data_IF_585649676402
#
_entry.id   IF_585649676402
#
_cell.length_a   1.000
_cell.length_b   1.000
_cell.length_c   1.000
_cell.angle_alpha   90.00
_cell.angle_beta   90.00
_cell.angle_gamma   90.00
#
_symmetry.space_group_name_H-M   'P 1'
#
loop_
_entity.id
_entity.type
_entity.pdbx_description
1 polymer ?
#
# COMPACT_ATOMS: atom_id res chain seq x y z
N UNK A 1 18.35 15.43 8.78
CA UNK A 1 18.25 15.38 7.37
C UNK A 1 19.07 14.03 6.80
N UNK A 2 18.91 12.69 6.70
CA UNK A 2 19.98 11.84 6.73
C UNK A 2 19.50 10.29 6.88
N UNK A 3 18.25 10.23 7.61
CA UNK A 3 17.43 9.28 7.70
C UNK A 3 16.98 8.27 6.55
N UNK A 4 16.12 9.05 5.48
CA UNK A 4 15.14 8.18 4.27
C UNK A 4 16.04 7.71 3.22
N UNK A 5 17.06 7.66 2.95
CA UNK A 5 18.26 7.17 2.08
C UNK A 5 18.28 6.05 2.09
N UNK A 6 18.54 5.63 3.32
CA UNK A 6 18.87 3.47 3.59
C UNK A 6 17.58 3.06 2.93
N UNK A 7 16.15 3.23 3.53
CA UNK A 7 15.14 2.55 3.41
C UNK A 7 14.50 2.74 1.92
N UNK A 8 15.02 3.18 1.01
CA UNK A 8 14.84 3.59 -0.25
C UNK A 8 15.14 1.91 -0.95
N UNK A 9 16.23 1.48 -0.69
CA UNK A 9 17.21 0.45 -1.23
C UNK A 9 16.30 -1.22 -0.90
N UNK A 10 15.78 -1.32 0.60
CA UNK A 10 15.36 -2.36 1.02
C UNK A 10 13.38 -2.37 0.32
N UNK A 11 12.98 -1.28 -0.06
CA UNK A 11 11.56 -1.38 -0.46
C UNK A 11 11.76 -1.67 -1.67
N UNK A 12 12.53 -1.97 -2.58
CA UNK A 12 12.78 -2.73 -3.88
C UNK A 12 12.50 -4.19 -3.60
N UNK A 13 12.09 -4.63 -2.13
CA UNK A 13 12.01 -5.93 -1.97
C UNK A 13 10.74 -6.57 -1.09
N UNK A 14 10.28 -5.79 -0.80
CA UNK A 14 9.12 -5.23 0.08
C UNK A 14 8.09 -4.20 -0.19
N UNK A 15 6.54 -4.41 0.53
CA UNK A 15 5.73 -3.41 -0.08
C UNK A 15 5.50 -2.09 0.63
N UNK A 16 6.07 -0.78 0.33
CA UNK A 16 5.91 0.38 1.03
C UNK A 16 4.56 0.74 1.29
N UNK A 17 4.34 1.30 2.22
CA UNK A 17 3.14 2.05 2.65
C UNK A 17 2.97 3.48 1.49
N UNK A 18 3.67 4.10 0.75
CA UNK A 18 3.50 4.83 -0.82
C UNK A 18 3.14 3.78 -1.31
N UNK A 19 3.96 2.55 -1.49
CA UNK A 19 3.63 2.16 -2.60
C UNK A 19 2.36 1.26 -3.33
N UNK A 20 1.99 0.87 -1.74
CA UNK A 20 0.69 0.16 -1.89
C UNK A 20 -0.84 1.53 -2.13
N UNK A 21 -0.19 3.03 -1.64
CA UNK A 21 -1.35 3.66 -1.73
C UNK A 21 -1.12 4.06 -3.43
N UNK A 22 -0.50 4.29 -4.00
CA UNK A 22 -0.30 4.87 -5.43
C UNK A 22 -0.25 3.65 -6.00
N UNK A 23 -0.11 2.43 -5.86
CA UNK A 23 -0.79 1.26 -5.86
C UNK A 23 -2.64 1.12 -6.25
N UNK A 24 -2.90 1.93 -5.12
CA UNK A 24 -4.75 1.34 -4.77
C UNK A 24 -5.05 2.82 -5.88
N UNK A 25 -4.32 3.77 -5.67
CA UNK A 25 -5.08 4.80 -6.42
C UNK A 25 -5.16 4.72 -7.68
N UNK A 26 -4.07 3.74 -8.68
CA UNK A 26 -3.84 3.68 -9.78
C UNK A 26 -5.14 2.35 -10.10
N UNK A 27 -5.49 1.76 -9.11
CA UNK A 27 -7.02 0.37 -9.09
C UNK A 27 -8.02 1.24 -8.90
N UNK A 28 -7.86 2.43 -9.13
CA UNK A 28 -9.40 3.58 -9.01
C UNK A 28 -9.56 4.21 -7.28
N UNK A 29 -8.71 3.29 -6.08
CA UNK A 29 -9.56 3.44 -5.13
C UNK A 29 -9.26 5.26 -4.61
N UNK A 30 -10.21 5.81 -4.69
CA UNK A 30 -10.15 7.58 -3.76
C UNK A 30 -9.91 7.74 -2.67
N UNK A 31 -9.23 8.60 -2.38
CA UNK A 31 -9.09 8.88 -1.17
C UNK A 31 -7.97 7.76 -0.05
N UNK A 32 -7.26 7.15 -0.81
CA UNK A 32 -6.39 6.08 -0.42
C UNK A 32 -5.92 6.77 0.84
N UNK A 33 -5.92 5.78 2.16
CA UNK A 33 -5.41 6.24 3.03
C UNK A 33 -4.87 4.52 3.95
N UNK A 34 -3.65 4.55 4.83
CA UNK A 34 -3.37 3.57 5.07
C UNK A 34 -3.70 3.29 6.50
N UNK A 35 -4.40 1.91 6.82
CA UNK A 35 -5.03 1.62 7.92
C UNK A 35 -4.50 0.39 9.12
N UNK A 36 -3.93 0.11 8.41
CA UNK A 36 -3.16 -0.63 9.04
C UNK A 36 -1.61 -1.21 8.36
N UNK A 37 -0.28 -1.60 9.00
CA UNK A 37 0.93 -1.99 8.79
C UNK A 37 1.33 -3.27 8.93
N UNK A 38 1.07 -4.39 8.60
CA UNK A 38 1.47 -5.73 9.42
C UNK A 38 2.84 -5.47 8.99
N UNK A 39 3.60 -6.93 9.80
CA UNK A 39 4.59 -6.97 9.17
C UNK A 39 4.89 -8.20 7.66
N UNK A 40 3.74 -8.60 7.29
CA UNK A 40 3.34 -9.54 6.10
C UNK A 40 2.09 -8.70 5.39
N UNK A 41 1.76 -7.65 5.50
CA UNK A 41 0.61 -7.02 4.85
C UNK A 41 0.52 -5.52 5.32
N UNK A 42 0.16 -4.73 4.03
CA UNK A 42 -0.47 -3.42 4.13
C UNK A 42 -1.66 -3.21 3.49
N UNK A 43 -2.40 -2.46 4.80
CA UNK A 43 -3.91 -2.53 4.66
C UNK A 43 -4.23 -0.97 3.76
N UNK A 44 -5.15 -0.94 3.03
CA UNK A 44 -5.23 0.55 2.86
C UNK A 44 -6.54 0.50 2.02
N UNK A 45 -7.66 1.49 3.00
CA UNK A 45 -8.68 1.90 3.14
C UNK A 45 -9.25 3.05 1.93
N UNK A 46 -10.01 3.45 1.01
CA UNK A 46 -10.71 4.64 0.30
C UNK A 46 -12.23 4.39 -0.17
N UNK A 47 -12.49 4.59 -1.37
CA UNK A 47 -13.61 4.30 -2.05
C UNK A 47 -13.92 4.50 -3.35
N UNK A 48 -14.39 3.50 -3.44
CA UNK A 48 -14.49 3.14 -5.35
C UNK A 48 -16.35 2.96 -5.40
N UNK A 49 -16.55 3.37 -6.41
CA UNK A 49 -17.74 3.56 -7.36
C UNK A 49 -19.29 4.10 -6.33
N UNK A 50 -18.44 5.02 -5.24
CA UNK A 50 -19.62 5.74 -4.44
C UNK A 50 -19.03 4.64 -3.22
N UNK A 51 -18.75 3.34 -2.71
CA UNK A 51 -18.48 2.67 -1.55
C UNK A 51 -17.45 2.40 -1.15
N UNK A 52 -17.19 2.53 0.28
CA UNK A 52 -16.02 2.19 1.10
C UNK A 52 -15.31 1.07 0.71
N UNK A 53 -14.35 0.79 0.14
CA UNK A 53 -13.51 -0.98 -0.12
C UNK A 53 -12.30 -0.62 1.01
N UNK A 54 -12.06 -1.82 0.91
CA UNK A 54 -10.67 -2.01 1.88
C UNK A 54 -9.69 -2.88 0.81
N UNK A 55 -8.32 -2.63 0.26
CA UNK A 55 -7.66 -3.51 -0.80
C UNK A 55 -6.59 -3.78 0.53
N UNK A 56 -6.01 -4.94 0.82
CA UNK A 56 -4.78 -5.69 1.38
C UNK A 56 -4.02 -6.30 0.38
N UNK A 57 -2.76 -5.70 0.15
CA UNK A 57 -1.29 -5.46 -0.21
C UNK A 57 -0.55 -6.41 0.88
N UNK A 58 0.12 -7.81 0.25
CA UNK A 58 1.57 -8.28 0.65
C UNK A 58 2.59 -7.31 1.01
N UNK A 59 3.12 -7.52 2.13
CA UNK A 59 4.22 -6.92 2.04
C UNK A 59 5.57 -7.62 1.64
N UNK A 60 5.32 -7.81 0.31
CA UNK A 60 6.54 -8.07 -0.34
C UNK A 60 6.65 -7.67 -1.89
N UNK A 61 7.58 -8.24 -2.46
CA UNK A 61 8.02 -7.80 -3.82
C UNK A 61 6.86 -7.24 -5.24
N UNK A 62 6.76 -6.59 -5.57
CA UNK A 62 5.21 -6.12 -6.90
C UNK A 62 4.11 -5.62 -5.92
N UNK A 63 4.12 -5.69 -4.34
CA UNK A 63 2.80 -5.92 -3.86
C UNK A 63 1.60 -6.17 -4.62
N UNK A 64 1.49 -7.73 -4.29
CA UNK A 64 0.63 -8.45 -4.72
C UNK A 64 -0.66 -8.08 -4.15
N UNK A 65 -2.08 -7.77 -4.62
CA UNK A 65 -2.96 -7.50 -3.62
C UNK A 65 -3.76 -9.01 -3.20
N UNK A 66 -4.27 -9.26 -1.29
CA UNK A 66 -4.13 -10.36 -1.23
C UNK A 66 -5.88 -10.50 -1.47
N UNK A 67 -6.83 -9.15 -1.03
CA UNK A 67 -8.06 -8.97 -1.15
C UNK A 67 -8.62 -7.42 -1.56
N UNK A 68 -9.66 -7.44 -1.78
CA UNK A 68 -10.35 -6.13 -2.37
C UNK A 68 -11.98 -5.84 -1.62
#
# INVERSE_FOLDING_TARGET
>A
YYRERRRERDWRRSCSPNRALGKAERMGLRRARIVDVSRRTVKVAGRQYGDRVLVVFANERGCPVLYR
#
